data_IF_919511855733
#
_entry.id   IF_919511855733
#
_cell.length_a   1.000
_cell.length_b   1.000
_cell.length_c   1.000
_cell.angle_alpha   90.00
_cell.angle_beta   90.00
_cell.angle_gamma   90.00
#
_symmetry.space_group_name_H-M   'P 1'
#
loop_
_entity.id
_entity.type
_entity.pdbx_description
1 polymer ?
#
# COMPACT_ATOMS: atom_id res chain seq x y z
N UNK A 1 -1.15 -22.54 72.65
CA UNK A 1 -1.21 -22.90 71.31
C UNK A 1 -1.95 -22.55 70.49
N UNK A 2 -3.06 -21.69 70.58
CA UNK A 2 -4.19 -21.45 69.76
C UNK A 2 -3.78 -20.37 68.99
N UNK A 3 -3.49 -19.22 69.91
CA UNK A 3 -3.11 -18.09 68.86
C UNK A 3 -1.90 -18.13 67.60
N UNK A 4 -1.34 -18.98 67.76
CA UNK A 4 0.07 -18.80 66.55
C UNK A 4 -0.55 -19.76 65.29
N UNK A 5 -1.05 -20.56 65.45
CA UNK A 5 -2.18 -21.68 64.67
C UNK A 5 -3.02 -20.67 63.29
N UNK A 6 -3.66 -19.25 64.35
CA UNK A 6 -4.96 -18.88 63.33
C UNK A 6 -3.99 -17.78 62.82
N UNK A 7 -2.89 -17.50 63.56
CA UNK A 7 -2.43 -16.08 62.42
C UNK A 7 -1.40 -17.02 61.27
N UNK A 8 -0.65 -17.74 61.50
CA UNK A 8 -0.39 -18.85 60.28
C UNK A 8 -1.42 -19.17 59.32
N UNK A 9 -3.16 -19.25 59.51
CA UNK A 9 -4.10 -19.85 58.63
C UNK A 9 -4.66 -18.85 58.07
N UNK A 10 -4.30 -17.15 58.67
CA UNK A 10 -4.67 -15.74 58.25
C UNK A 10 -3.66 -15.77 56.98
N UNK A 11 -2.19 -15.67 57.19
CA UNK A 11 -1.02 -15.44 56.25
C UNK A 11 -1.43 -16.33 55.42
N UNK A 12 -1.40 -17.53 55.08
CA UNK A 12 -1.70 -18.35 53.83
C UNK A 12 -2.58 -18.10 53.32
N UNK A 13 -3.89 -17.55 53.94
CA UNK A 13 -5.36 -16.94 53.07
C UNK A 13 -4.83 -16.07 52.78
N UNK A 14 -3.80 -14.95 53.23
CA UNK A 14 -3.52 -13.65 52.12
C UNK A 14 -2.73 -14.06 51.28
N UNK A 15 -2.05 -14.79 51.29
CA UNK A 15 -0.47 -15.16 50.00
C UNK A 15 -1.45 -15.81 49.22
N UNK A 16 -2.46 -16.53 49.31
CA UNK A 16 -3.66 -17.19 48.62
C UNK A 16 -4.52 -16.12 47.72
N UNK A 17 -4.80 -15.51 48.31
CA UNK A 17 -5.97 -14.04 47.59
C UNK A 17 -4.26 -13.13 46.85
N UNK A 18 -3.16 -12.75 47.55
CA UNK A 18 -1.88 -12.41 46.42
C UNK A 18 -1.98 -12.75 45.06
N UNK A 19 -1.99 -13.98 45.32
CA UNK A 19 -1.49 -14.98 44.21
C UNK A 19 -2.56 -15.30 43.31
N UNK A 20 -3.77 -14.80 43.58
CA UNK A 20 -5.24 -15.16 42.85
C UNK A 20 -4.91 -13.59 41.71
N UNK A 21 -4.60 -12.46 43.27
CA UNK A 21 -4.80 -11.21 42.52
C UNK A 21 -3.29 -10.63 41.62
N UNK A 22 -2.55 -11.69 41.48
CA UNK A 22 -1.41 -11.53 40.60
C UNK A 22 -1.66 -12.20 39.36
N UNK A 23 -2.00 -13.40 39.39
CA UNK A 23 -2.82 -13.93 38.24
C UNK A 23 -3.95 -13.54 37.59
N UNK A 24 -4.41 -13.21 38.30
CA UNK A 24 -5.95 -12.44 37.45
C UNK A 24 -5.33 -10.60 36.72
N UNK A 25 -4.04 -10.50 37.33
CA UNK A 25 -3.58 -9.45 36.80
C UNK A 25 -2.43 -9.96 35.27
N UNK A 26 -1.91 -11.22 35.21
CA UNK A 26 -1.20 -11.34 34.57
C UNK A 26 -2.00 -12.12 33.18
N UNK A 27 -3.53 -12.42 33.42
CA UNK A 27 -4.64 -12.72 32.27
C UNK A 27 -4.95 -11.73 31.46
N UNK A 28 -4.56 -10.57 31.66
CA UNK A 28 -5.50 -9.33 30.69
C UNK A 28 -4.56 -8.90 30.25
N UNK A 29 -3.18 -9.22 30.08
CA UNK A 29 -2.04 -8.42 29.28
C UNK A 29 -2.46 -8.97 28.00
N UNK A 30 -3.24 -10.39 27.49
CA UNK A 30 -2.88 -10.56 25.70
C UNK A 30 -4.34 -10.59 25.03
N UNK A 31 -4.70 -8.91 25.75
CA UNK A 31 -5.85 -8.73 24.37
C UNK A 31 -5.79 -6.95 23.82
N UNK A 32 -5.23 -6.35 24.09
CA UNK A 32 -5.14 -4.74 23.75
C UNK A 32 -3.71 -4.90 22.67
N UNK A 33 -3.89 -5.61 21.86
CA UNK A 33 -3.23 -5.23 20.41
C UNK A 33 -4.26 -3.91 19.49
N UNK A 34 -3.16 -2.79 19.31
CA UNK A 34 -3.79 -1.61 18.76
C UNK A 34 -4.40 -2.04 17.76
N UNK A 35 -5.80 -1.60 17.33
CA UNK A 35 -6.63 -1.68 16.60
C UNK A 35 -6.06 -0.79 15.07
N UNK A 36 -6.02 -1.67 13.96
CA UNK A 36 -5.61 -0.88 12.82
C UNK A 36 -5.98 0.66 12.76
N UNK A 37 -5.68 1.26 12.78
CA UNK A 37 -5.69 2.64 12.28
C UNK A 37 -6.47 3.08 10.77
N UNK A 38 -5.79 2.22 9.93
CA UNK A 38 -5.82 2.44 8.73
C UNK A 38 -5.39 1.33 7.99
N UNK A 39 -6.25 0.55 6.71
CA UNK A 39 -5.74 -0.49 5.94
C UNK A 39 -5.60 -0.27 4.85
N UNK A 40 -4.34 -0.68 4.47
CA UNK A 40 -3.67 -0.66 3.00
C UNK A 40 -4.21 -1.98 2.31
N UNK A 41 -4.58 -1.43 0.89
CA UNK A 41 -5.15 -2.57 -0.12
C UNK A 41 -4.68 -2.13 -1.22
N UNK A 42 -3.95 -2.73 -2.53
CA UNK A 42 -3.79 -2.59 -3.48
C UNK A 42 -4.71 -1.82 -4.39
N UNK A 43 -4.37 -0.88 -5.04
CA UNK A 43 -5.27 -0.23 -5.86
C UNK A 43 -6.04 -0.83 -7.23
N UNK A 44 -7.01 0.05 -7.28
CA UNK A 44 -7.49 -1.35 -8.38
C UNK A 44 -6.63 -1.64 -9.86
N UNK A 45 -5.81 -0.75 -10.49
CA UNK A 45 -5.25 0.01 -11.33
C UNK A 45 -3.74 -0.94 -10.92
N UNK A 46 -3.45 -1.43 -9.48
CA UNK A 46 -2.22 -2.25 -9.36
C UNK A 46 -2.17 -3.45 -10.09
N UNK A 47 -1.55 -4.22 -10.76
CA UNK A 47 -1.12 -5.32 -11.22
C UNK A 47 -0.02 -6.76 -10.31
N UNK A 48 -0.54 -7.69 -10.23
CA UNK A 48 0.43 -8.39 -10.01
C UNK A 48 1.41 -9.13 -11.34
N UNK A 49 1.43 -8.47 -12.42
CA UNK A 49 2.08 -8.67 -13.21
C UNK A 49 3.39 -8.05 -14.01
N UNK A 50 2.64 -6.44 -13.85
CA UNK A 50 3.76 -5.30 -14.29
C UNK A 50 4.24 -4.33 -13.15
N UNK A 51 5.13 -3.60 -12.69
CA UNK A 51 5.79 -2.40 -12.44
C UNK A 51 4.98 -0.83 -12.26
N UNK A 52 3.68 -0.77 -11.34
CA UNK A 52 3.01 0.83 -11.41
C UNK A 52 3.71 1.54 -10.47
N UNK A 53 3.70 2.80 -10.74
CA UNK A 53 4.81 3.61 -9.57
C UNK A 53 4.19 5.16 -10.09
N UNK A 54 4.56 5.95 -9.40
CA UNK A 54 4.60 7.55 -8.73
C UNK A 54 3.14 7.98 -9.41
N UNK A 55 1.86 7.62 -9.27
CA UNK A 55 0.72 7.72 -9.11
C UNK A 55 0.42 9.41 -9.10
N UNK A 56 -0.67 10.07 -9.81
CA UNK A 56 -0.76 11.32 -9.23
C UNK A 56 -2.23 11.64 -9.80
N UNK A 57 -2.65 13.03 -8.95
CA UNK A 57 -4.05 13.10 -9.63
C UNK A 57 -4.47 13.99 -10.64
N UNK A 58 -4.95 13.32 -11.58
CA UNK A 58 -4.91 14.47 -12.77
C UNK A 58 -6.79 14.33 -13.35
N UNK A 59 -7.80 15.50 -13.11
CA UNK A 59 -8.61 15.54 -13.64
C UNK A 59 -9.37 14.39 -11.95
N UNK A 60 -10.08 13.54 -12.96
CA UNK A 60 -11.08 12.78 -12.12
C UNK A 60 -10.46 11.42 -12.45
N UNK A 61 -9.36 11.41 -12.15
CA UNK A 61 -8.45 10.05 -12.25
C UNK A 61 -7.14 9.99 -12.13
N UNK A 62 -6.44 9.09 -11.74
CA UNK A 62 -4.65 8.63 -11.71
C UNK A 62 -4.68 8.48 -13.12
N UNK A 63 -2.92 9.33 -13.02
CA UNK A 63 -2.27 9.26 -13.83
C UNK A 63 -0.56 8.70 -12.85
N UNK A 64 0.03 7.38 -13.77
CA UNK A 64 1.18 6.80 -12.90
C UNK A 64 1.82 5.75 -14.35
N UNK A 65 3.01 5.29 -14.20
CA UNK A 65 4.25 4.81 -14.69
C UNK A 65 3.72 3.53 -14.56
N UNK A 66 3.84 2.71 -15.91
CA UNK A 66 3.63 1.14 -15.96
C UNK A 66 4.67 0.78 -17.04
N UNK A 67 5.20 -0.77 -17.00
CA UNK A 67 5.88 -1.31 -18.27
C UNK A 67 4.71 -2.62 -18.78
N UNK A 68 3.63 -2.05 -18.95
CA UNK A 68 2.85 -3.41 -18.98
C UNK A 68 2.92 -3.37 -20.75
N UNK A 69 2.90 -4.26 -21.47
CA UNK A 69 2.91 -4.68 -22.71
C UNK A 69 0.98 -4.33 -23.32
N UNK A 70 1.56 -3.48 -24.14
CA UNK A 70 0.50 -2.31 -24.65
C UNK A 70 -0.09 -3.38 -25.90
N UNK A 71 -0.78 -4.44 -26.22
CA UNK A 71 -0.96 -5.39 -26.94
C UNK A 71 -1.93 -4.46 -27.88
N UNK A 72 -2.44 -3.01 -28.10
CA UNK A 72 -3.02 -2.93 -29.64
C UNK A 72 -2.57 -1.42 -30.08
N UNK A 73 -1.64 -1.11 -29.87
CA UNK A 73 -1.02 0.24 -30.52
C UNK A 73 0.84 -0.50 -30.79
N UNK A 74 1.74 0.12 -29.99
CA UNK A 74 3.02 -0.01 -30.26
C UNK A 74 3.35 -0.81 -28.63
N UNK A 75 4.28 -1.71 -28.54
CA UNK A 75 5.00 -2.01 -26.90
C UNK A 75 6.82 -1.84 -27.48
N UNK A 76 7.02 -0.98 -26.89
CA UNK A 76 8.38 -0.78 -27.04
C UNK A 76 9.19 -1.43 -25.84
N UNK A 77 9.77 -2.38 -26.23
CA UNK A 77 11.06 -3.07 -25.87
C UNK A 77 12.35 -3.07 -25.80
N UNK A 78 13.53 -3.48 -24.76
CA UNK A 78 14.94 -3.27 -25.43
C UNK A 78 15.47 -4.43 -25.99
N UNK A 79 16.39 -4.47 -26.62
CA UNK A 79 17.18 -5.88 -27.54
C UNK A 79 17.27 -6.84 -26.45
N UNK A 80 17.39 -6.78 -25.20
CA UNK A 80 17.21 -8.06 -23.97
C UNK A 80 15.74 -7.88 -23.82
N UNK A 81 14.65 -7.88 -24.70
CA UNK A 81 13.45 -7.81 -24.36
C UNK A 81 12.58 -7.23 -22.94
N UNK A 82 13.43 -6.06 -22.09
CA UNK A 82 12.65 -5.53 -21.00
C UNK A 82 11.94 -4.60 -21.52
N UNK A 83 10.90 -4.70 -21.35
CA UNK A 83 9.59 -3.52 -21.50
C UNK A 83 9.48 -2.03 -20.75
N UNK A 84 9.71 -1.30 -21.50
CA UNK A 84 9.97 0.17 -21.45
C UNK A 84 8.48 0.65 -20.16
N UNK A 85 9.07 1.66 -19.82
CA UNK A 85 8.17 2.58 -18.77
C UNK A 85 7.23 3.17 -19.83
N UNK A 86 5.53 3.23 -19.43
CA UNK A 86 4.96 4.72 -20.41
C UNK A 86 4.13 4.87 -19.63
N UNK A 87 3.79 6.25 -19.64
CA UNK A 87 2.19 6.53 -18.66
C UNK A 87 1.25 6.51 -18.66
N UNK A 88 0.48 6.17 -18.07
CA UNK A 88 -1.23 5.23 -18.35
C UNK A 88 -2.10 6.80 -17.33
N UNK A 89 -3.45 6.68 -17.48
CA UNK A 89 -4.41 7.01 -17.00
C UNK A 89 -5.49 6.02 -16.57
N UNK A 90 -6.08 6.73 -15.27
CA UNK A 90 -7.23 5.50 -15.12
C UNK A 90 -8.08 6.47 -14.52
N UNK A 91 -9.44 6.61 -15.05
CA UNK A 91 -10.43 6.95 -14.79
C UNK A 91 -10.81 6.90 -12.82
N UNK A 92 -11.64 7.34 -12.31
CA UNK A 92 -11.40 7.24 -10.71
C UNK A 92 -13.49 7.00 -10.87
N UNK A 93 -14.09 5.73 -11.00
CA UNK A 93 -15.22 5.98 -10.66
C UNK A 93 -15.80 4.23 -10.15
N UNK A 94 -17.17 3.77 -10.51
CA UNK A 94 -17.65 2.72 -9.27
C UNK A 94 -17.38 1.78 -9.81
N UNK A 95 -16.41 1.53 -11.16
CA UNK A 95 -16.43 0.22 -11.76
C UNK A 95 -14.54 0.46 -12.30
N UNK A 96 -13.89 0.74 -11.15
CA UNK A 96 -12.11 1.10 -11.51
C UNK A 96 -11.32 -0.56 -11.59
N UNK A 97 -11.07 -1.16 -12.85
CA UNK A 97 -10.03 -1.96 -13.21
C UNK A 97 -8.82 -1.58 -13.33
N UNK A 98 -7.89 -2.37 -13.38
CA UNK A 98 -6.74 -2.19 -14.25
C UNK A 98 -6.88 -2.52 -15.49
N UNK A 99 -7.79 -3.27 -16.02
CA UNK A 99 -8.43 -3.34 -17.78
C UNK A 99 -8.92 -1.60 -18.25
N UNK A 100 -9.29 -1.16 -17.60
CA UNK A 100 -9.91 0.13 -17.84
C UNK A 100 -8.58 1.02 -18.02
N UNK A 101 -7.64 0.88 -17.88
CA UNK A 101 -6.15 1.96 -17.16
C UNK A 101 -6.13 1.83 -19.36
N UNK A 102 -5.71 3.34 -19.62
CA UNK A 102 -4.99 3.56 -20.73
C UNK A 102 -3.67 4.31 -20.96
N UNK A 103 -3.01 4.24 -22.14
CA UNK A 103 -2.30 5.41 -22.68
C UNK A 103 -2.30 6.48 -22.20
N UNK A 104 -1.64 7.49 -21.48
CA UNK A 104 -2.40 8.58 -21.10
C UNK A 104 -2.38 9.73 -22.55
N UNK A 105 -1.53 9.95 -23.55
CA UNK A 105 -1.01 10.36 -24.90
C UNK A 105 0.04 9.60 -25.67
N UNK A 106 -0.38 9.09 -26.82
CA UNK A 106 0.81 8.76 -27.55
C UNK A 106 1.47 9.44 -28.00
N UNK A 107 1.33 11.04 -28.03
CA UNK A 107 2.50 11.80 -27.98
C UNK A 107 3.98 12.10 -26.80
N UNK A 108 3.03 11.02 -26.12
CA UNK A 108 4.43 11.42 -24.81
C UNK A 108 4.99 9.68 -24.55
N UNK A 109 4.75 8.71 -25.45
CA UNK A 109 4.79 7.58 -25.86
C UNK A 109 6.34 6.94 -26.90
N UNK A 110 7.21 6.67 -26.21
CA UNK A 110 8.10 6.82 -27.09
C UNK A 110 9.35 5.06 -26.85
N UNK A 111 10.36 4.99 -27.59
CA UNK A 111 11.33 3.76 -27.56
C UNK A 111 12.63 4.08 -26.37
N UNK A 112 11.54 4.91 -25.02
CA UNK A 112 12.53 5.28 -24.17
C UNK A 112 11.49 4.76 -22.92
N UNK A 113 11.99 5.04 -21.69
CA UNK A 113 11.32 5.19 -20.19
C UNK A 113 10.74 6.51 -20.13
N UNK A 114 9.40 6.58 -20.30
CA UNK A 114 8.56 8.07 -20.06
C UNK A 114 8.26 7.80 -18.47
N UNK A 115 8.13 8.98 -18.04
CA UNK A 115 7.94 9.34 -16.54
C UNK A 115 8.95 9.18 -15.45
N UNK A 116 8.46 9.63 -14.34
CA UNK A 116 7.28 10.00 -13.44
C UNK A 116 6.85 11.23 -14.19
N UNK A 117 5.24 11.59 -14.00
CA UNK A 117 5.12 12.80 -13.80
C UNK A 117 4.95 13.70 -13.03
N UNK A 118 3.84 14.82 -13.67
CA UNK A 118 3.52 15.58 -12.57
C UNK A 118 2.61 16.80 -13.64
N UNK A 119 1.42 17.30 -12.78
CA UNK A 119 0.54 18.44 -13.82
C UNK A 119 0.90 19.79 -12.87
N UNK A 120 0.68 20.79 -13.09
CA UNK A 120 0.69 22.27 -12.45
C UNK A 120 -0.55 22.23 -12.01
N UNK A 121 -0.78 23.42 -11.14
CA UNK A 121 -1.81 23.42 -10.37
C UNK A 121 -3.44 23.68 -11.19
N UNK A 122 -3.34 23.87 -12.63
CA UNK A 122 -4.61 24.23 -13.26
C UNK A 122 -4.41 22.68 -13.79
N UNK A 123 -3.56 22.21 -14.30
CA UNK A 123 -3.87 20.61 -14.91
C UNK A 123 -3.57 20.96 -16.52
N UNK A 124 -2.85 21.56 -16.87
CA UNK A 124 -3.01 22.35 -18.24
C UNK A 124 -1.72 21.82 -18.60
N UNK A 125 -0.92 21.75 -17.69
CA UNK A 125 0.84 21.51 -18.56
C UNK A 125 1.34 20.56 -17.40
N UNK A 126 1.79 19.48 -18.37
CA UNK A 126 2.62 17.95 -17.60
C UNK A 126 3.78 18.53 -17.36
N UNK A 127 4.60 17.98 -16.35
CA UNK A 127 6.10 18.14 -16.43
C UNK A 127 5.97 16.47 -16.09
N UNK A 128 7.76 15.93 -17.19
CA UNK A 128 7.62 14.51 -17.12
C UNK A 128 8.78 14.19 -16.82
N UNK A 129 9.62 13.23 -16.62
CA UNK A 129 11.03 12.77 -16.83
C UNK A 129 11.43 11.63 -18.36
N UNK A 130 12.14 11.52 -18.98
CA UNK A 130 12.16 10.43 -20.30
C UNK A 130 13.85 10.54 -19.86
N UNK A 131 14.47 9.40 -20.31
CA UNK A 131 15.89 9.02 -20.06
C UNK A 131 16.03 9.03 -21.93
N UNK A 132 17.25 9.23 -22.10
CA UNK A 132 17.55 10.02 -23.84
C UNK A 132 18.29 8.38 -24.87
N UNK A 133 18.29 7.21 -23.62
CA UNK A 133 19.29 6.05 -24.39
C UNK A 133 18.37 5.02 -23.34
N UNK A 134 18.17 3.78 -24.07
CA UNK A 134 18.01 2.69 -23.46
C UNK A 134 18.80 1.49 -23.27
#
# INVERSE_FOLDING_TARGET
>A
MFLVHDIFKIEKKRNEFILFLLVTCLINYSSWGQTESYSVRSAPFSSNKYDEFSPVYYKDGIVFCSNRKNDVFITYSTPKKKELFNIYYIELGDSVSWENSGILSKNLMTNFNDGPVTFNKDGNVIYYSRNNKV
#
